data_IF_466091301905
#
_entry.id   IF_466091301905
#
_cell.length_a   1.000
_cell.length_b   1.000
_cell.length_c   1.000
_cell.angle_alpha   90.00
_cell.angle_beta   90.00
_cell.angle_gamma   90.00
#
_symmetry.space_group_name_H-M   'P 1'
#
loop_
_entity.id
_entity.type
_entity.pdbx_description
1 polymer ?
#
# COMPACT_ATOMS: atom_id res chain seq x y z
N UNK A 1 16.97 -5.80 0.22
CA UNK A 1 16.36 -5.92 1.48
C UNK A 1 14.77 -5.69 1.08
N UNK A 2 14.05 -6.29 1.99
CA UNK A 2 12.75 -5.90 1.85
C UNK A 2 11.79 -5.19 3.18
N UNK A 3 10.83 -4.80 3.11
CA UNK A 3 10.40 -3.93 3.94
C UNK A 3 9.68 -5.28 4.74
N UNK A 4 9.75 -4.60 5.67
CA UNK A 4 8.99 -5.79 7.13
C UNK A 4 7.32 -5.24 7.54
N UNK A 5 6.95 -4.21 6.74
CA UNK A 5 5.67 -3.72 6.81
C UNK A 5 5.01 -5.06 6.59
N UNK A 6 4.78 -6.40 5.93
CA UNK A 6 3.93 -7.62 5.65
C UNK A 6 3.88 -8.29 6.63
N UNK A 7 5.51 -8.57 7.65
CA UNK A 7 5.64 -9.07 8.42
C UNK A 7 5.15 -8.48 9.71
N UNK A 8 5.06 -7.21 9.99
CA UNK A 8 4.41 -6.27 11.23
C UNK A 8 3.97 -4.80 10.74
N UNK A 9 2.63 -5.22 10.61
CA UNK A 9 1.85 -3.86 9.81
C UNK A 9 1.74 -3.15 10.58
N UNK A 10 1.64 -3.35 12.42
CA UNK A 10 1.47 -2.24 13.24
C UNK A 10 2.44 -1.64 14.01
N UNK A 11 3.82 -1.90 12.85
CA UNK A 11 4.45 -0.91 13.28
C UNK A 11 4.50 0.60 12.68
N UNK A 12 4.42 1.70 13.70
CA UNK A 12 4.38 2.98 13.11
C UNK A 12 5.53 3.53 13.11
N UNK A 13 6.68 3.51 13.65
CA UNK A 13 8.02 4.57 14.19
C UNK A 13 8.98 3.29 14.50
N UNK A 14 9.97 3.34 13.69
CA UNK A 14 10.88 2.69 13.87
C UNK A 14 12.80 3.48 13.67
N UNK A 15 13.42 2.70 13.99
CA UNK A 15 15.27 3.46 14.03
C UNK A 15 15.53 2.34 13.24
N UNK A 16 16.30 2.93 11.89
CA UNK A 16 17.16 2.16 11.17
C UNK A 16 18.56 3.10 10.43
N UNK A 17 19.33 2.38 10.11
CA UNK A 17 21.11 3.14 9.57
C UNK A 17 20.72 2.99 8.11
N UNK A 18 20.78 4.47 7.73
CA UNK A 18 20.98 4.80 6.29
C UNK A 18 22.07 4.39 5.40
N UNK A 19 22.04 3.46 4.68
CA UNK A 19 22.38 2.34 3.78
C UNK A 19 23.31 3.59 2.38
N UNK A 20 22.51 4.55 2.04
CA UNK A 20 22.44 4.94 1.22
C UNK A 20 21.88 6.24 1.10
N UNK A 21 22.49 7.45 0.24
CA UNK A 21 21.40 8.58 -0.37
C UNK A 21 21.68 8.66 -1.42
N UNK A 22 21.17 9.05 -2.37
CA UNK A 22 21.12 9.52 -3.71
C UNK A 22 20.47 10.83 -3.28
N UNK A 23 20.39 11.75 -4.12
CA UNK A 23 19.80 12.85 -4.13
C UNK A 23 18.42 12.61 -3.00
N UNK A 24 17.48 12.73 -2.99
CA UNK A 24 16.24 12.24 -2.37
C UNK A 24 16.19 11.14 -2.33
N UNK A 25 16.69 10.20 -2.80
CA UNK A 25 16.39 8.79 -2.46
C UNK A 25 17.14 8.33 -1.19
N UNK A 26 16.43 7.35 -0.35
CA UNK A 26 17.25 6.37 0.76
C UNK A 26 16.96 5.39 0.87
N UNK A 27 18.04 4.67 0.99
CA UNK A 27 17.88 3.31 1.37
C UNK A 27 18.43 3.12 2.96
N UNK A 28 17.20 1.96 2.90
CA UNK A 28 17.63 2.04 4.85
C UNK A 28 18.21 0.11 4.81
N UNK A 29 18.89 -0.15 6.05
CA UNK A 29 19.03 -1.09 6.42
C UNK A 29 17.62 -2.00 6.55
N UNK A 30 17.02 -1.48 7.24
CA UNK A 30 15.57 -1.97 7.21
C UNK A 30 14.59 -0.65 7.77
N UNK A 31 13.50 -1.32 6.95
CA UNK A 31 12.13 -0.38 6.59
C UNK A 31 10.63 -0.64 6.97
N UNK A 32 9.95 -0.29 7.93
CA UNK A 32 8.76 -0.25 7.85
C UNK A 32 7.51 -0.01 6.69
N UNK A 33 8.25 0.92 6.37
CA UNK A 33 7.58 1.54 5.05
C UNK A 33 7.24 0.64 3.90
N UNK A 34 5.52 0.24 3.47
CA UNK A 34 5.34 -0.51 2.93
C UNK A 34 5.65 0.20 1.03
N UNK A 35 6.05 -0.92 0.41
CA UNK A 35 6.29 -0.11 -1.06
C UNK A 35 5.47 -0.47 -1.56
N UNK A 36 5.06 0.39 -2.88
CA UNK A 36 3.73 -0.01 -3.66
C UNK A 36 4.26 -1.17 -4.40
N UNK A 37 2.97 -1.88 -3.89
CA UNK A 37 3.03 -3.16 -4.84
C UNK A 37 1.49 -4.09 -4.58
N UNK A 38 0.86 -4.47 -5.93
CA UNK A 38 -0.61 -5.31 -5.56
C UNK A 38 -1.45 -4.50 -5.48
N UNK A 39 -1.57 -3.43 -6.29
CA UNK A 39 -2.40 -1.97 -6.17
C UNK A 39 -2.82 -1.28 -5.03
N UNK A 40 -1.63 -1.69 -3.74
CA UNK A 40 -1.74 -0.47 -2.61
C UNK A 40 -0.50 0.32 -2.73
N UNK A 41 -0.92 1.59 -2.54
CA UNK A 41 0.40 2.33 -2.81
C UNK A 41 0.89 2.30 -2.03
N UNK A 42 2.17 2.92 -2.12
CA UNK A 42 3.36 3.19 -0.95
C UNK A 42 2.93 4.06 0.58
N UNK A 43 3.20 3.34 1.58
CA UNK A 43 3.28 4.32 3.07
C UNK A 43 3.63 5.61 2.64
N UNK A 44 2.95 6.60 3.36
CA UNK A 44 3.32 7.78 3.50
C UNK A 44 4.24 8.17 5.51
N UNK A 45 4.45 8.92 5.63
CA UNK A 45 5.46 9.46 6.61
C UNK A 45 6.68 10.09 6.10
N UNK A 46 7.17 10.37 7.16
CA UNK A 46 8.65 10.77 7.52
C UNK A 46 9.59 10.25 8.03
N UNK A 47 11.02 10.88 7.29
CA UNK A 47 12.40 10.40 7.99
C UNK A 47 13.07 11.31 8.36
N UNK A 48 13.15 11.11 9.79
CA UNK A 48 14.15 12.28 10.27
C UNK A 48 13.38 13.47 10.18
N UNK A 49 11.47 13.68 10.14
CA UNK A 49 11.12 14.96 10.05
C UNK A 49 10.91 15.21 8.48
N UNK A 50 11.69 14.57 7.60
CA UNK A 50 11.96 14.93 6.13
C UNK A 50 10.53 14.13 5.53
N UNK A 51 9.62 14.59 4.40
CA UNK A 51 8.31 13.73 4.23
C UNK A 51 8.72 13.06 3.12
N UNK A 52 8.05 11.60 3.18
CA UNK A 52 8.54 10.58 1.91
C UNK A 52 7.07 10.79 1.39
N UNK A 53 7.79 11.08 -0.12
CA UNK A 53 7.04 11.28 -1.16
C UNK A 53 6.42 10.34 -2.24
N UNK A 54 7.59 8.41 -1.82
CA UNK A 54 6.88 7.58 -2.10
C UNK A 54 7.95 6.29 -1.88
N UNK A 55 7.52 5.32 -2.54
CA UNK A 55 8.79 4.00 -1.58
C UNK A 55 8.39 2.84 -2.65
N UNK A 56 9.39 2.42 -3.49
CA UNK A 56 9.64 1.42 -3.99
C UNK A 56 10.70 0.40 -4.15
N UNK A 57 10.05 -0.78 -4.33
CA UNK A 57 11.29 -1.82 -4.71
C UNK A 57 12.05 -1.65 -6.02
N UNK A 58 12.71 -1.50 -6.01
CA UNK A 58 13.83 -1.58 -7.20
C UNK A 58 15.01 -2.38 -6.98
N UNK A 59 15.50 -3.26 -7.84
CA UNK A 59 16.58 -4.39 -7.87
C UNK A 59 16.10 -5.29 -6.73
N UNK A 60 15.21 -5.53 -5.72
CA UNK A 60 15.59 -6.23 -4.07
C UNK A 60 15.85 -4.85 -3.30
N UNK A 61 15.86 -4.08 -3.61
CA UNK A 61 16.20 -2.80 -2.46
C UNK A 61 14.99 -2.09 -2.39
N UNK A 62 14.83 -1.76 -1.14
CA UNK A 62 13.44 -0.32 -0.82
C UNK A 62 13.85 0.99 -0.83
N UNK A 63 13.73 1.52 -1.79
CA UNK A 63 13.74 2.84 -1.50
C UNK A 63 12.26 3.81 -1.85
N UNK A 64 13.01 5.36 -0.76
CA UNK A 64 12.35 5.85 -0.53
C UNK A 64 12.92 7.44 -1.04
N UNK A 65 11.75 7.55 -1.97
CA UNK A 65 11.73 9.33 -2.01
C UNK A 65 11.33 10.54 -1.54
N UNK A 66 12.22 10.91 -0.99
CA UNK A 66 11.62 12.17 0.04
C UNK A 66 10.87 13.33 -0.61
N UNK A 67 10.09 14.34 -0.29
CA UNK A 67 9.46 15.21 -0.66
C UNK A 67 10.57 16.72 -0.78
N UNK A 68 11.50 16.29 0.25
CA UNK A 68 12.98 17.24 0.58
C UNK A 68 13.80 16.74 0.14
N UNK A 69 15.49 18.03 0.65
CA UNK A 69 16.48 17.22 0.66
C UNK A 69 16.57 16.87 2.30
N UNK A 70 17.26 15.63 2.54
CA UNK A 70 17.69 14.63 3.26
C UNK A 70 18.83 15.27 4.11
N UNK A 71 18.99 15.93 5.52
CA UNK A 71 19.70 16.08 6.59
C UNK A 71 20.93 15.15 6.95
N UNK A 72 20.70 14.34 6.48
CA UNK A 72 21.34 13.28 7.05
C UNK A 72 22.22 12.39 5.93
N UNK A 73 23.23 11.94 6.26
CA UNK A 73 23.51 10.75 5.18
C UNK A 73 24.03 9.20 5.54
N UNK A 74 24.56 8.58 4.57
CA UNK A 74 24.81 7.04 4.74
C UNK A 74 25.68 6.91 6.35
N UNK A 75 25.23 6.08 6.79
CA UNK A 75 25.86 5.66 8.15
C UNK A 75 24.88 6.29 9.14
N UNK A 76 24.16 7.15 9.09
CA UNK A 76 23.41 7.88 10.14
C UNK A 76 22.24 6.81 10.64
N UNK A 77 22.05 6.82 11.73
CA UNK A 77 20.95 6.76 12.34
C UNK A 77 19.40 7.45 12.14
N UNK A 78 18.58 7.25 11.64
CA UNK A 78 17.07 8.03 11.51
C UNK A 78 15.94 7.11 11.99
N UNK A 79 15.25 8.13 11.92
CA UNK A 79 13.77 7.84 12.51
C UNK A 79 13.19 7.93 11.53
N UNK A 80 11.96 6.43 11.02
CA UNK A 80 11.00 6.46 10.16
C UNK A 80 9.45 6.47 11.21
N UNK A 81 8.60 7.78 10.58
CA UNK A 81 7.45 7.43 11.08
C UNK A 81 6.44 7.53 9.92
N UNK A 82 5.91 6.13 9.76
CA UNK A 82 4.87 5.92 9.29
C UNK A 82 3.46 6.57 9.53
N UNK A 83 2.71 7.19 8.46
CA UNK A 83 1.32 7.63 8.69
C UNK A 83 0.47 6.83 8.55
N UNK A 84 -0.22 6.65 9.75
CA UNK A 84 -1.29 5.66 10.68
C UNK A 84 -2.47 5.41 10.27
N UNK A 85 -2.93 6.58 9.54
CA UNK A 85 -4.54 6.76 9.33
C UNK A 85 -4.13 6.59 7.78
N UNK A 86 -3.69 6.23 7.38
CA UNK A 86 -3.11 6.40 5.72
C UNK A 86 -2.88 4.53 5.71
N UNK A 87 -1.82 4.30 6.42
CA UNK A 87 -1.64 2.99 6.45
C UNK A 87 -2.89 2.03 6.74
N UNK A 88 -3.89 2.30 7.83
CA UNK A 88 -4.68 1.95 8.35
C UNK A 88 -5.92 1.57 6.63
N UNK A 89 -6.14 2.86 6.69
CA UNK A 89 -7.17 3.42 5.96
C UNK A 89 -6.52 2.07 4.30
N UNK A 90 -5.45 2.08 3.89
CA UNK A 90 -5.23 1.20 3.09
C UNK A 90 -5.36 -0.34 3.28
N UNK A 91 -5.03 -0.87 4.25
CA UNK A 91 -5.28 -2.14 5.01
C UNK A 91 -6.90 -2.50 4.67
N UNK A 92 -7.34 -1.73 5.56
CA UNK A 92 -8.88 -1.19 5.37
C UNK A 92 -9.63 -1.79 3.61
N UNK A 93 -8.63 -1.02 3.10
CA UNK A 93 -9.39 -1.15 1.63
C UNK A 93 -8.88 -2.00 0.89
N UNK A 94 -7.34 -2.69 0.96
CA UNK A 94 -7.37 -3.78 0.57
C UNK A 94 -8.17 -4.86 0.93
N UNK A 95 -8.40 -4.97 2.35
CA UNK A 95 -9.38 -5.96 2.76
C UNK A 95 -10.65 -6.00 2.35
N UNK A 96 -11.51 -5.08 1.79
CA UNK A 96 -12.86 -4.31 1.28
C UNK A 96 -12.51 -4.93 0.04
N UNK A 97 -11.52 -5.13 -0.89
CA UNK A 97 -11.57 -5.98 -2.01
C UNK A 97 -11.61 -6.94 -2.24
N UNK A 98 -10.69 -7.71 -1.60
CA UNK A 98 -11.53 -9.07 -0.89
C UNK A 98 -12.01 -9.21 -0.55
N UNK A 99 -12.96 -8.84 0.51
CA UNK A 99 -14.53 -9.04 0.46
C UNK A 99 -15.75 -8.85 -1.09
N UNK A 100 -15.56 -7.93 -1.50
CA UNK A 100 -15.67 -7.66 -2.89
C UNK A 100 -15.40 -8.59 -4.00
N UNK A 101 -14.52 -9.11 -3.91
CA UNK A 101 -13.88 -9.94 -4.95
C UNK A 101 -14.94 -11.24 -4.66
N UNK A 102 -14.95 -11.85 -3.38
CA UNK A 102 -15.21 -13.27 -2.85
C UNK A 102 -17.11 -12.84 -3.16
N UNK A 103 -17.82 -12.03 -2.72
CA UNK A 103 -19.09 -11.63 -2.90
C UNK A 103 -19.56 -11.75 -4.43
N UNK A 104 -18.66 -11.05 -5.26
CA UNK A 104 -18.82 -11.07 -7.16
C UNK A 104 -18.76 -12.84 -7.37
N UNK A 105 -17.47 -13.55 -7.18
CA UNK A 105 -17.17 -14.89 -6.99
C UNK A 105 -18.68 -15.75 -6.93
N UNK A 106 -19.74 -15.57 -5.76
CA UNK A 106 -21.11 -15.77 -5.74
C UNK A 106 -22.14 -15.17 -6.80
N UNK A 107 -22.22 -14.23 -6.92
CA UNK A 107 -23.10 -13.73 -8.05
C UNK A 107 -22.73 -14.26 -9.52
N UNK A 108 -21.49 -13.65 -9.96
CA UNK A 108 -20.74 -13.42 -11.33
C UNK A 108 -20.44 -14.92 -12.18
N UNK A 109 -20.92 -15.13 -13.24
CA UNK A 109 -20.54 -16.33 -13.88
C UNK A 109 -19.08 -15.73 -14.75
N UNK A 110 -18.13 -16.90 -14.73
CA UNK A 110 -16.74 -16.75 -15.23
C UNK A 110 -16.26 -15.64 -14.53
N UNK A 111 -16.12 -15.01 -13.50
CA UNK A 111 -15.42 -14.31 -12.71
C UNK A 111 -13.92 -14.33 -12.59
N UNK A 112 -13.65 -13.43 -13.16
CA UNK A 112 -11.98 -12.88 -14.09
C UNK A 112 -11.69 -11.67 -12.94
N UNK A 113 -10.57 -12.06 -12.41
CA UNK A 113 -9.22 -10.67 -11.71
C UNK A 113 -9.95 -9.86 -12.83
N UNK A 114 -9.63 -8.46 -12.71
CA UNK A 114 -9.07 -7.81 -13.76
C UNK A 114 -8.26 -6.07 -13.70
N UNK A 115 -7.75 -6.47 -11.70
CA UNK A 115 -7.26 -5.64 -11.44
C UNK A 115 -8.04 -5.48 -10.01
N UNK A 116 -7.03 -4.34 -9.41
CA UNK A 116 -7.52 -3.21 -8.57
C UNK A 116 -6.79 -2.38 -8.26
N UNK A 117 -7.37 -1.27 -7.68
CA UNK A 117 -6.03 0.56 -7.38
C UNK A 117 -6.78 0.68 -6.44
N UNK A 118 -5.83 1.38 -5.09
CA UNK A 118 -6.33 1.81 -4.01
C UNK A 118 -5.97 3.66 -4.26
N UNK A 119 -7.17 4.35 -4.26
CA UNK A 119 -6.35 5.80 -4.33
C UNK A 119 -6.85 6.29 -2.73
N UNK A 120 -6.59 7.43 -2.39
CA UNK A 120 -6.91 8.91 -1.17
C UNK A 120 -7.99 8.69 -0.73
N UNK A 121 -8.83 8.09 -1.87
CA UNK A 121 -10.31 8.72 -1.98
C UNK A 121 -11.26 7.36 -2.54
N UNK A 122 -11.16 6.44 -3.12
CA UNK A 122 -11.56 5.11 -3.35
C UNK A 122 -10.97 4.05 -3.72
N UNK A 123 -11.58 2.92 -3.49
CA UNK A 123 -11.03 1.39 -3.57
C UNK A 123 -11.77 1.30 -5.16
N UNK A 124 -10.73 0.56 -5.99
CA UNK A 124 -11.32 -0.24 -7.52
C UNK A 124 -11.14 -1.46 -7.42
N UNK A 125 -11.93 -1.93 -7.95
CA UNK A 125 -11.74 -3.13 -8.29
C UNK A 125 -12.28 -3.81 -9.93
N UNK A 126 -11.37 -4.24 -10.27
CA UNK A 126 -11.99 -4.36 -11.75
C UNK A 126 -12.11 -6.11 -12.04
N UNK A 127 -13.62 -6.62 -12.33
CA UNK A 127 -13.91 -8.21 -12.90
C UNK A 127 -14.24 -8.07 -14.41
N UNK A 128 -13.67 -9.26 -14.96
CA UNK A 128 -14.11 -9.51 -15.79
C UNK A 128 -14.70 -10.95 -15.82
N UNK A 129 -16.55 -10.82 -16.26
CA UNK A 129 -17.24 -11.93 -16.18
C UNK A 129 -18.24 -11.76 -17.55
N UNK A 130 -18.86 -13.02 -17.92
CA UNK A 130 -20.22 -13.58 -18.44
C UNK A 130 -21.12 -12.73 -18.05
N UNK A 131 -21.62 -12.61 -16.79
CA UNK A 131 -22.49 -12.07 -16.25
C UNK A 131 -23.09 -10.50 -16.50
N UNK A 132 -24.16 -10.00 -17.28
CA UNK A 132 -24.58 -8.85 -17.30
C UNK A 132 -24.94 -8.36 -15.42
N UNK A 133 -24.22 -7.68 -15.59
CA UNK A 133 -24.23 -6.48 -14.55
C UNK A 133 -25.94 -5.34 -14.23
N UNK A 134 -26.54 -5.94 -13.73
CA UNK A 134 -27.53 -5.08 -14.00
C UNK A 134 -27.94 -4.42 -12.45
N UNK A 135 -29.34 -4.02 -11.53
CA UNK A 135 -29.52 -2.98 -10.84
C UNK A 135 -29.60 -4.20 -10.02
N UNK A 136 -30.43 -5.33 -10.44
CA UNK A 136 -30.76 -7.05 -9.33
C UNK A 136 -29.27 -6.81 -9.02
N UNK A 137 -28.15 -7.21 -9.95
CA UNK A 137 -26.71 -7.70 -9.42
C UNK A 137 -26.41 -6.65 -8.53
N UNK A 138 -26.45 -5.39 -8.77
CA UNK A 138 -25.30 -4.66 -7.99
C UNK A 138 -26.09 -4.34 -6.44
N UNK A 139 -27.86 -4.91 -6.47
CA UNK A 139 -28.46 -4.85 -5.06
C UNK A 139 -27.79 -6.22 -4.04
N UNK A 140 -27.54 -7.28 -5.21
CA UNK A 140 -27.61 -8.66 -4.11
C UNK A 140 -26.05 -8.42 -4.23
N UNK A 141 -25.50 -8.11 -4.73
CA UNK A 141 -23.62 -7.59 -4.45
C UNK A 141 -23.77 -7.30 -3.08
N UNK A 142 -24.20 -6.10 -3.24
CA UNK A 142 -24.15 -5.08 -1.79
C UNK A 142 -24.59 -5.67 -0.64
N UNK A 143 -25.57 -6.46 -0.92
CA UNK A 143 -25.97 -7.21 0.17
C UNK A 143 -25.20 -8.46 0.87
N UNK A 144 -24.57 -9.25 -0.05
CA UNK A 144 -23.57 -9.90 0.29
C UNK A 144 -22.54 -9.44 1.03
N UNK A 145 -21.45 -7.66 0.73
CA UNK A 145 -20.83 -7.45 1.54
C UNK A 145 -21.15 -6.95 2.56
N UNK A 146 -22.38 -6.45 3.22
CA UNK A 146 -23.07 -6.24 4.15
C UNK A 146 -23.21 -7.23 5.10
N UNK A 147 -23.14 -8.09 4.49
CA UNK A 147 -23.58 -9.14 5.48
C UNK A 147 -23.18 -9.29 6.92
#
# INVERSE_FOLDING_TARGET
MQTRAPSDPTVREFTAEVVGVDDRTVTLAETYFYAESGGQPADRGTIDGVRVADVQTVDGAVRHTLAGDPSFEAGETVTGVVDDDFRTYCMRAHTASHVLYGAGRRLLDDLGYGGFNISDSKVRVDFTTSTDIDDAVLVELERLINR
#
